data_IF_744224933135
#
_entry.id   IF_744224933135
#
_cell.length_a   1.000
_cell.length_b   1.000
_cell.length_c   1.000
_cell.angle_alpha   90.00
_cell.angle_beta   90.00
_cell.angle_gamma   90.00
#
_symmetry.space_group_name_H-M   'P 1'
#
loop_
_entity.id
_entity.type
_entity.pdbx_description
1 polymer ?
#
# COMPACT_ATOMS: atom_id res chain seq x y z
N UNK A 1 -28.93 -9.04 1.34
CA UNK A 1 -28.20 -7.23 1.10
C UNK A 1 -27.40 -7.95 0.07
N UNK A 2 -27.54 -7.52 -1.04
CA UNK A 2 -26.85 -7.74 -2.71
C UNK A 2 -25.53 -6.60 -2.03
N UNK A 3 -24.21 -7.11 -2.01
CA UNK A 3 -23.14 -6.59 -1.55
C UNK A 3 -22.47 -6.35 -2.81
N UNK A 4 -22.74 -5.07 -3.72
CA UNK A 4 -22.15 -4.98 -5.30
C UNK A 4 -20.58 -5.11 -5.24
N UNK A 5 -20.45 -5.68 -6.71
CA UNK A 5 -19.17 -6.04 -6.96
C UNK A 5 -18.10 -4.79 -6.92
N UNK A 6 -18.67 -3.81 -7.18
CA UNK A 6 -19.21 -2.09 -6.63
C UNK A 6 -18.17 -1.49 -5.57
N UNK A 7 -19.07 -2.09 -4.47
CA UNK A 7 -18.65 -1.66 -3.31
C UNK A 7 -17.21 -1.94 -2.61
N UNK A 8 -16.98 -3.62 -3.18
CA UNK A 8 -15.67 -4.09 -3.14
C UNK A 8 -14.76 -3.25 -3.81
N UNK A 9 -14.57 -3.09 -5.27
CA UNK A 9 -13.63 -2.45 -5.84
C UNK A 9 -13.21 -0.96 -5.17
N UNK A 10 -14.38 -0.47 -4.95
CA UNK A 10 -14.45 0.95 -3.98
C UNK A 10 -13.56 0.80 -2.88
N UNK A 11 -13.62 -0.18 -2.02
CA UNK A 11 -13.07 -0.63 -0.45
C UNK A 11 -11.64 -0.78 -1.03
N UNK A 12 -11.28 -1.82 -2.17
CA UNK A 12 -9.98 -1.79 -2.44
C UNK A 12 -9.58 -0.80 -2.81
N UNK A 13 -10.04 0.22 -3.59
CA UNK A 13 -9.47 1.58 -4.32
C UNK A 13 -8.84 2.57 -2.70
N UNK A 14 -9.73 2.56 -2.22
CA UNK A 14 -9.25 3.58 -0.49
C UNK A 14 -7.97 2.33 -0.16
N UNK A 15 -8.48 1.51 0.21
CA UNK A 15 -6.83 0.69 0.95
C UNK A 15 -5.92 0.74 -0.06
N UNK A 16 -5.54 0.45 -1.08
CA UNK A 16 -4.50 0.62 -2.13
C UNK A 16 -3.48 2.06 -1.90
N UNK A 17 -5.13 3.14 -2.29
CA UNK A 17 -4.57 4.78 -1.82
C UNK A 17 -3.50 4.70 -0.42
N UNK A 18 -4.51 4.45 0.40
CA UNK A 18 -4.09 4.41 1.85
C UNK A 18 -2.35 3.69 2.85
N UNK A 19 -2.46 2.19 1.84
CA UNK A 19 -1.28 1.60 2.20
C UNK A 19 0.01 2.39 0.98
N UNK A 20 -0.43 2.77 -0.51
CA UNK A 20 0.45 4.27 -0.65
C UNK A 20 1.21 4.93 -0.27
N UNK A 21 0.19 5.63 0.55
CA UNK A 21 0.69 6.78 1.23
C UNK A 21 1.55 6.28 2.61
N UNK A 22 1.12 5.48 2.60
CA UNK A 22 2.34 4.54 4.14
C UNK A 22 3.39 4.09 3.65
N UNK A 23 3.44 3.65 2.85
CA UNK A 23 4.86 2.99 2.13
C UNK A 23 5.27 4.30 1.53
N UNK A 24 5.31 5.29 1.34
CA UNK A 24 5.51 6.09 0.68
C UNK A 24 6.26 7.24 1.87
N UNK A 25 5.67 7.26 2.96
CA UNK A 25 5.98 7.93 4.30
C UNK A 25 7.20 6.73 4.74
N UNK A 26 6.76 5.80 4.76
CA UNK A 26 8.14 4.51 5.39
C UNK A 26 9.40 4.73 4.14
N UNK A 27 9.26 4.94 3.19
CA UNK A 27 10.45 4.96 1.75
C UNK A 27 10.63 6.25 2.10
N UNK A 28 10.24 7.27 2.35
CA UNK A 28 10.32 8.63 2.79
C UNK A 28 11.80 9.03 4.25
N UNK A 29 11.54 7.68 5.27
CA UNK A 29 12.00 8.21 6.15
C UNK A 29 12.74 7.30 5.95
N UNK A 30 13.02 6.03 5.88
CA UNK A 30 14.35 5.19 5.35
C UNK A 30 15.42 6.01 4.41
N UNK A 31 15.07 7.07 3.53
CA UNK A 31 16.12 7.88 2.71
C UNK A 31 16.36 9.05 3.71
N UNK A 32 15.43 9.79 4.18
CA UNK A 32 15.99 10.81 5.56
C UNK A 32 16.95 10.11 6.14
N UNK A 33 16.67 8.76 6.79
CA UNK A 33 17.89 8.38 7.64
C UNK A 33 19.25 7.79 6.37
N UNK A 34 19.16 7.68 5.84
CA UNK A 34 20.25 7.13 5.21
C UNK A 34 20.74 8.40 4.37
N UNK A 35 20.21 9.42 4.07
CA UNK A 35 20.76 10.33 3.75
C UNK A 35 21.68 11.36 5.02
N UNK A 36 21.20 11.41 6.12
CA UNK A 36 21.66 11.67 7.83
C UNK A 36 23.09 10.55 7.95
N UNK A 37 23.23 9.43 7.30
CA UNK A 37 24.13 8.19 7.53
C UNK A 37 25.33 8.39 6.53
N UNK A 38 24.58 8.75 4.88
CA UNK A 38 26.05 8.73 3.91
C UNK A 38 26.29 10.32 3.51
N UNK A 39 25.74 11.12 3.93
CA UNK A 39 25.76 12.61 3.50
C UNK A 39 24.95 12.94 2.20
N UNK A 40 24.88 11.81 1.45
CA UNK A 40 24.32 11.93 -0.03
C UNK A 40 23.17 11.58 -0.48
N UNK A 41 22.71 12.17 -0.74
CA UNK A 41 20.82 11.34 -1.93
C UNK A 41 21.90 10.72 -3.02
N UNK A 42 21.74 9.23 -2.90
CA UNK A 42 22.03 8.37 -4.26
C UNK A 42 21.00 7.93 -5.03
N UNK A 43 20.00 8.21 -4.19
CA UNK A 43 18.72 7.61 -5.16
C UNK A 43 17.63 8.72 -5.87
N UNK A 44 16.84 8.25 -7.03
CA UNK A 44 16.28 9.50 -7.94
C UNK A 44 15.11 9.46 -6.91
N UNK A 45 14.22 10.90 -6.26
CA UNK A 45 12.84 10.88 -6.76
C UNK A 45 11.90 9.74 -6.93
N UNK A 46 12.46 9.83 -8.52
CA UNK A 46 11.39 8.83 -9.23
C UNK A 46 11.49 7.45 -8.97
N UNK A 47 12.10 7.06 -8.68
CA UNK A 47 12.44 5.82 -8.19
C UNK A 47 12.15 5.57 -6.63
N UNK A 48 11.52 6.31 -5.89
CA UNK A 48 11.51 6.14 -4.39
C UNK A 48 9.78 5.73 -4.64
N UNK A 49 9.19 6.97 -5.72
CA UNK A 49 8.09 7.15 -5.80
C UNK A 49 7.39 6.16 -6.44
N UNK A 50 8.20 5.02 -7.21
CA UNK A 50 8.01 4.24 -8.03
C UNK A 50 7.77 2.79 -7.33
N UNK A 51 8.78 2.47 -6.23
CA UNK A 51 9.07 1.82 -4.98
C UNK A 51 7.67 1.58 -4.19
N UNK A 52 7.35 2.90 -3.81
CA UNK A 52 6.01 2.85 -3.04
C UNK A 52 4.92 2.66 -3.35
N UNK A 53 4.82 3.02 -4.88
CA UNK A 53 3.77 2.72 -5.87
C UNK A 53 3.29 1.35 -5.70
N UNK A 54 4.38 0.76 -5.89
CA UNK A 54 4.28 -0.91 -6.35
C UNK A 54 4.23 -1.52 -4.97
N UNK A 55 4.86 -1.31 -4.12
CA UNK A 55 4.94 -1.83 -2.46
C UNK A 55 3.47 -1.59 -2.10
N UNK A 56 2.89 -0.48 -2.33
CA UNK A 56 1.56 -0.24 -1.92
C UNK A 56 0.32 -0.26 -2.64
N UNK A 57 0.48 -0.88 -3.86
CA UNK A 57 -0.62 -1.71 -4.57
C UNK A 57 -0.52 -3.03 -4.75
N UNK A 58 0.69 -3.39 -3.78
CA UNK A 58 0.74 -5.05 -3.67
C UNK A 58 0.21 -5.35 -2.66
N UNK A 59 0.41 -4.19 -1.60
CA UNK A 59 -0.62 -4.52 -0.37
C UNK A 59 -1.26 -4.39 -0.26
N UNK A 60 -2.15 -3.27 -0.60
CA UNK A 60 -3.47 -3.35 -0.53
C UNK A 60 -4.00 -3.66 -1.64
N UNK A 61 -3.37 -4.74 -2.49
CA UNK A 61 -4.36 -5.61 -2.94
C UNK A 61 -4.14 -6.77 -2.09
N UNK A 62 -3.19 -7.21 -1.21
CA UNK A 62 -3.06 -8.53 -0.55
C UNK A 62 -4.46 -8.47 0.45
N UNK A 63 -4.48 -7.37 1.03
CA UNK A 63 -5.50 -7.18 2.29
C UNK A 63 -6.50 -7.36 1.46
N UNK A 64 -7.29 -6.12 0.58
CA UNK A 64 -8.41 -6.86 -0.34
C UNK A 64 -8.80 -7.65 -0.55
N UNK A 65 -7.93 -8.82 -1.02
CA UNK A 65 -8.23 -10.17 -1.19
C UNK A 65 -8.29 -11.03 -0.09
N UNK A 66 -7.67 -10.66 1.28
CA UNK A 66 -7.96 -11.53 2.47
C UNK A 66 -8.87 -10.86 2.90
N UNK A 67 -9.50 -9.98 3.12
CA UNK A 67 -11.18 -8.99 3.55
C UNK A 67 -12.00 -10.22 2.71
N UNK A 68 -11.79 -9.98 1.50
CA UNK A 68 -12.82 -10.96 0.39
C UNK A 68 -13.02 -11.75 0.77
N UNK A 69 -11.94 -13.22 1.01
CA UNK A 69 -11.65 -14.14 1.47
C UNK A 69 -12.29 -14.66 2.73
N UNK A 70 -11.92 -13.58 3.57
CA UNK A 70 -12.93 -13.72 5.37
C UNK A 70 -14.20 -13.51 5.00
N UNK A 71 -14.91 -12.91 4.29
CA UNK A 71 -16.22 -12.49 3.78
C UNK A 71 -16.79 -13.45 3.15
N UNK A 72 -15.94 -14.43 2.32
CA UNK A 72 -16.75 -15.08 1.58
C UNK A 72 -16.99 -16.55 2.01
N UNK A 73 -16.22 -16.54 2.95
CA UNK A 73 -15.62 -18.12 3.73
C UNK A 73 -16.47 -17.92 5.48
N UNK A 74 -17.21 -16.39 5.51
CA UNK A 74 -17.61 -16.03 7.12
C UNK A 74 -17.01 -16.54 7.86
N UNK A 75 -15.23 -16.54 7.45
CA UNK A 75 -14.38 -16.86 9.03
C UNK A 75 -14.31 -15.65 9.70
N UNK A 76 -14.91 -15.86 11.13
CA UNK A 76 -15.08 -15.40 12.21
C UNK A 76 -13.67 -15.05 12.80
N UNK A 77 -12.66 -14.15 13.19
CA UNK A 77 -11.85 -14.48 13.87
C UNK A 77 -11.53 -14.36 15.11
#
# INVERSE_FOLDING_TARGET
MKISLLRWVITALILVIAMTICSLIITASKYMILYFKTGSFNDSLVQILYLSMKIGLFTGVLITIGIWIMYRFNIRL
#
